data_IF_731618265254
#
_entry.id   IF_731618265254
#
_cell.length_a   1.000
_cell.length_b   1.000
_cell.length_c   1.000
_cell.angle_alpha   90.00
_cell.angle_beta   90.00
_cell.angle_gamma   90.00
#
_symmetry.space_group_name_H-M   'P 1'
#
loop_
_entity.id
_entity.type
_entity.pdbx_description
1 polymer ?
#
# COMPACT_ATOMS: atom_id res chain seq x y z
N UNK A 1 21.25 18.92 7.47
CA UNK A 1 20.25 18.88 8.16
C UNK A 1 20.63 17.59 8.93
N UNK A 2 21.33 17.58 10.46
CA UNK A 2 21.93 16.56 11.13
C UNK A 2 20.50 15.17 10.75
N UNK A 3 21.02 13.91 10.06
CA UNK A 3 20.25 12.44 10.33
C UNK A 3 20.16 12.43 11.72
N UNK A 4 19.19 11.94 12.66
CA UNK A 4 19.08 11.56 13.91
C UNK A 4 19.46 10.40 13.81
N UNK A 5 19.95 9.68 15.36
CA UNK A 5 20.53 8.47 15.06
C UNK A 5 20.09 7.23 14.84
N UNK A 6 18.63 7.54 15.13
CA UNK A 6 17.87 6.11 14.70
C UNK A 6 17.68 6.29 13.11
N UNK A 7 17.81 7.37 12.82
CA UNK A 7 17.44 7.17 10.56
C UNK A 7 18.85 6.43 10.40
N UNK A 8 19.85 6.63 10.50
CA UNK A 8 20.93 5.58 10.25
C UNK A 8 20.77 4.60 10.19
N UNK A 9 19.98 3.66 11.58
CA UNK A 9 20.35 2.79 11.53
C UNK A 9 19.31 1.65 10.46
N UNK A 10 17.58 2.35 10.03
CA UNK A 10 17.13 1.54 9.24
C UNK A 10 17.30 2.33 7.77
N UNK A 11 18.31 3.26 7.57
CA UNK A 11 18.53 3.72 6.34
C UNK A 11 18.59 2.78 5.08
N UNK A 12 19.31 2.03 4.96
CA UNK A 12 19.51 0.80 3.82
C UNK A 12 18.81 0.20 3.39
N UNK A 13 17.84 -0.61 4.86
CA UNK A 13 16.43 -0.83 4.51
C UNK A 13 15.42 -0.17 4.23
N UNK A 14 15.11 1.39 3.86
CA UNK A 14 14.62 2.01 4.04
C UNK A 14 14.65 2.41 2.47
N UNK A 15 15.97 2.63 1.92
CA UNK A 15 16.21 3.08 0.73
C UNK A 15 16.33 1.45 -0.18
N UNK A 16 16.54 0.08 0.03
CA UNK A 16 16.45 -0.74 -0.29
C UNK A 16 14.87 -1.13 -1.29
N UNK A 17 13.67 -1.05 -0.16
CA UNK A 17 12.78 -0.58 -0.08
C UNK A 17 11.76 0.26 -0.97
N UNK A 18 12.46 1.83 -0.71
CA UNK A 18 11.91 3.08 -1.82
C UNK A 18 12.56 2.30 -3.26
N UNK A 19 13.61 1.95 -3.29
CA UNK A 19 14.12 1.60 -5.10
C UNK A 19 13.20 0.26 -5.17
N UNK A 20 12.57 -0.78 -4.52
CA UNK A 20 12.04 -1.64 -5.09
C UNK A 20 10.84 -1.25 -5.36
N UNK A 21 10.50 -0.41 -4.54
CA UNK A 21 8.75 0.14 -4.96
C UNK A 21 9.21 1.05 -6.11
N UNK A 22 10.26 1.99 -6.34
CA UNK A 22 10.17 2.95 -7.59
C UNK A 22 10.34 1.87 -8.91
N UNK A 23 11.07 0.84 -8.78
CA UNK A 23 11.08 0.12 -9.97
C UNK A 23 9.79 -0.63 -10.41
N UNK A 24 9.46 -0.93 -9.62
CA UNK A 24 7.86 -1.87 -10.41
C UNK A 24 6.76 -0.47 -10.28
N UNK A 25 7.20 0.57 -9.60
CA UNK A 25 5.79 1.87 -9.68
C UNK A 25 6.27 2.17 -11.55
N UNK A 26 7.39 2.39 -12.22
CA UNK A 26 7.85 2.49 -12.95
C UNK A 26 7.12 1.60 -13.71
N UNK A 27 7.28 0.40 -14.13
CA UNK A 27 6.67 -0.92 -14.73
C UNK A 27 5.14 -0.82 -14.62
N UNK A 28 4.59 -0.37 -13.85
CA UNK A 28 3.05 -0.25 -13.10
C UNK A 28 2.72 0.71 -14.37
N UNK A 29 3.28 1.96 -14.27
CA UNK A 29 2.61 3.07 -14.92
C UNK A 29 3.28 3.47 -16.54
N UNK A 30 3.66 2.32 -17.08
CA UNK A 30 4.44 1.99 -18.49
C UNK A 30 3.83 0.92 -19.25
N UNK A 31 3.39 -0.14 -18.46
CA UNK A 31 2.93 -1.65 -18.89
C UNK A 31 2.02 -1.34 -20.12
N UNK A 32 1.47 -0.44 -20.19
CA UNK A 32 0.44 0.13 -21.01
C UNK A 32 1.02 0.52 -22.67
N UNK A 33 2.86 0.90 -22.62
CA UNK A 33 2.88 1.45 -23.44
C UNK A 33 3.05 2.76 -23.67
N UNK A 34 2.06 3.90 -22.52
CA UNK A 34 1.60 4.87 -22.62
C UNK A 34 1.87 5.87 -21.14
N UNK A 35 2.37 6.69 -20.85
CA UNK A 35 2.04 7.78 -20.13
C UNK A 35 1.49 8.73 -20.13
N UNK A 36 0.78 9.17 -19.29
CA UNK A 36 -0.15 10.36 -18.90
C UNK A 36 0.30 11.41 -17.70
N UNK A 37 -0.12 12.68 -18.04
CA UNK A 37 0.44 13.35 -17.30
C UNK A 37 -0.54 13.57 -15.58
N UNK A 38 -1.14 12.72 -15.53
CA UNK A 38 -1.67 12.35 -14.09
C UNK A 38 -0.52 11.55 -13.68
N UNK A 39 0.09 10.34 -13.84
CA UNK A 39 0.83 9.15 -13.93
C UNK A 39 2.11 10.00 -13.38
N UNK A 40 3.12 11.20 -14.62
CA UNK A 40 4.04 11.53 -14.54
C UNK A 40 3.86 12.71 -12.78
N UNK A 41 2.55 13.55 -12.48
CA UNK A 41 2.32 14.02 -11.63
C UNK A 41 2.06 13.25 -10.14
N UNK A 42 1.62 11.97 -10.28
CA UNK A 42 2.07 11.05 -9.27
C UNK A 42 3.08 10.71 -8.92
N UNK A 43 4.42 10.23 -10.07
CA UNK A 43 5.24 9.82 -10.05
C UNK A 43 6.46 11.22 -9.04
N UNK A 44 6.18 11.93 -9.28
CA UNK A 44 7.32 13.50 -8.99
C UNK A 44 6.38 13.32 -7.37
N UNK A 45 5.31 13.35 -7.27
CA UNK A 45 5.18 13.47 -5.68
C UNK A 45 5.18 12.41 -5.06
N UNK A 46 5.08 11.39 -4.87
CA UNK A 46 5.87 10.40 -4.69
C UNK A 46 7.47 10.30 -4.51
N UNK A 47 8.29 10.61 -5.44
CA UNK A 47 9.99 11.16 -5.49
C UNK A 47 9.83 12.26 -4.43
N UNK A 48 9.12 13.39 -4.43
CA UNK A 48 9.42 14.28 -3.73
C UNK A 48 8.74 13.63 -1.78
N UNK A 49 8.25 12.58 -1.89
CA UNK A 49 8.15 12.52 -0.39
C UNK A 49 9.01 11.26 0.20
N UNK A 50 9.80 11.00 -1.21
CA UNK A 50 11.00 9.79 -1.26
C UNK A 50 12.51 10.28 -0.38
N UNK A 51 12.34 10.92 0.65
CA UNK A 51 13.72 11.97 0.98
C UNK A 51 15.06 10.65 0.96
N UNK A 52 14.71 9.35 1.54
CA UNK A 52 15.84 8.58 1.28
C UNK A 52 16.40 8.50 0.18
N UNK A 53 15.40 8.66 -0.81
CA UNK A 53 16.35 8.56 -2.47
C UNK A 53 16.70 9.94 -3.22
N UNK A 54 16.81 11.12 -2.27
CA UNK A 54 16.94 12.32 -2.98
C UNK A 54 18.74 12.58 -3.61
N UNK A 55 19.73 11.75 -2.76
CA UNK A 55 21.11 11.74 -3.44
C UNK A 55 21.17 10.65 -4.12
N UNK A 56 20.02 9.90 -4.97
CA UNK A 56 20.56 8.55 -6.35
C UNK A 56 20.42 9.40 -7.58
N UNK A 57 21.45 8.74 -8.13
CA UNK A 57 21.43 9.71 -9.48
C UNK A 57 19.76 9.42 -10.59
N UNK A 58 19.81 7.94 -10.16
CA UNK A 58 18.96 7.67 -11.64
C UNK A 58 17.56 8.66 -10.74
N UNK A 59 17.23 8.48 -9.40
CA UNK A 59 16.05 9.41 -9.22
C UNK A 59 16.16 10.88 -9.49
N UNK A 60 17.18 11.68 -9.11
CA UNK A 60 17.42 12.66 -10.02
C UNK A 60 17.20 13.07 -11.32
N UNK A 61 17.94 11.93 -12.39
CA UNK A 61 17.71 12.44 -13.62
C UNK A 61 16.37 12.18 -13.96
N UNK A 62 15.33 11.48 -13.10
CA UNK A 62 13.72 11.53 -13.31
C UNK A 62 13.35 12.99 -13.23
N UNK A 63 13.68 12.99 -11.60
CA UNK A 63 13.16 14.66 -11.34
C UNK A 63 13.94 16.07 -12.47
N UNK A 64 14.80 15.49 -12.65
CA UNK A 64 15.41 16.73 -13.33
C UNK A 64 14.42 16.75 -15.00
N UNK A 65 13.89 15.67 -15.32
CA UNK A 65 13.27 15.18 -16.75
C UNK A 65 11.46 15.87 -16.50
N UNK A 66 11.10 15.98 -15.33
CA UNK A 66 10.44 16.06 -14.94
C UNK A 66 9.70 17.64 -14.80
N UNK A 67 10.70 18.13 -14.37
CA UNK A 67 11.09 19.51 -14.05
C UNK A 67 11.20 20.43 -15.38
N UNK A 68 12.06 19.65 -16.24
CA UNK A 68 12.19 20.31 -17.41
C UNK A 68 11.06 20.18 -18.00
N UNK A 69 9.90 19.18 -17.92
CA UNK A 69 8.44 19.35 -18.85
C UNK A 69 7.67 20.17 -18.15
N UNK A 70 7.22 20.30 -16.89
CA UNK A 70 6.50 21.33 -16.30
C UNK A 70 7.30 22.75 -16.30
N UNK A 71 8.15 23.13 -16.99
CA UNK A 71 9.08 24.32 -16.89
C UNK A 71 8.29 25.53 -17.61
N UNK A 72 7.36 25.00 -18.59
CA UNK A 72 6.71 25.61 -19.80
C UNK A 72 5.24 25.98 -19.05
N UNK A 73 4.91 24.79 -18.75
CA UNK A 73 3.21 24.96 -18.15
C UNK A 73 2.58 23.79 -18.98
N UNK A 74 3.06 23.67 -20.18
CA UNK A 74 2.30 22.98 -21.14
C UNK A 74 2.62 21.27 -21.40
N UNK A 75 1.96 20.58 -20.77
CA UNK A 75 2.74 19.01 -20.97
C UNK A 75 2.41 18.52 -22.48
N UNK A 76 3.38 18.10 -23.14
CA UNK A 76 2.93 17.55 -24.49
C UNK A 76 3.64 16.16 -24.75
N UNK A 77 2.66 15.60 -25.45
CA UNK A 77 2.69 13.77 -25.65
C UNK A 77 3.98 13.57 -26.15
N UNK A 78 4.77 14.38 -26.82
CA UNK A 78 6.39 13.68 -27.24
C UNK A 78 7.29 13.97 -25.78
N UNK A 79 7.00 15.02 -25.05
CA UNK A 79 7.51 15.07 -23.96
C UNK A 79 7.05 13.75 -22.66
N UNK A 80 5.62 13.45 -22.48
CA UNK A 80 5.35 11.54 -21.76
C UNK A 80 5.91 10.71 -22.40
N UNK A 81 6.10 10.63 -24.14
CA UNK A 81 7.17 9.45 -24.36
C UNK A 81 8.67 9.85 -24.45
N UNK A 82 9.31 10.62 -24.49
CA UNK A 82 10.48 11.09 -24.13
C UNK A 82 10.62 10.59 -22.72
N UNK A 83 9.86 11.05 -21.53
CA UNK A 83 9.68 10.43 -19.99
C UNK A 83 9.54 8.98 -20.14
N UNK A 84 8.69 8.40 -20.58
CA UNK A 84 8.64 6.91 -21.02
C UNK A 84 10.01 6.28 -20.69
N UNK A 85 10.59 6.57 -22.30
CA UNK A 85 12.13 6.22 -22.57
C UNK A 85 12.87 6.26 -21.38
N UNK A 86 13.00 7.67 -21.10
CA UNK A 86 13.97 7.57 -19.98
C UNK A 86 13.50 7.10 -18.56
N UNK A 87 12.05 6.82 -18.42
CA UNK A 87 11.70 5.85 -17.20
C UNK A 87 12.29 4.49 -17.34
N UNK A 88 11.71 4.15 -18.25
CA UNK A 88 12.64 2.48 -18.61
C UNK A 88 14.35 2.57 -18.55
N UNK A 89 15.30 3.21 -18.96
CA UNK A 89 16.80 3.55 -18.71
C UNK A 89 16.74 3.42 -17.32
N UNK A 90 16.18 4.59 -16.84
CA UNK A 90 16.05 4.53 -15.21
C UNK A 90 15.88 3.00 -14.08
N UNK A 91 14.56 2.61 -14.74
CA UNK A 91 14.43 1.63 -13.67
C UNK A 91 15.37 0.14 -14.20
N UNK A 92 15.88 0.01 -15.43
CA UNK A 92 17.13 -0.90 -15.84
C UNK A 92 18.32 -0.33 -14.95
N UNK A 93 18.83 0.90 -14.82
CA UNK A 93 19.98 1.39 -14.03
C UNK A 93 19.88 0.81 -12.23
N UNK A 94 18.30 1.23 -11.94
CA UNK A 94 17.83 0.85 -10.20
C UNK A 94 18.05 -0.49 -10.32
N UNK A 95 17.89 -1.71 -11.27
CA UNK A 95 18.12 -3.04 -10.89
C UNK A 95 19.22 -3.62 -11.13
N UNK A 96 20.50 -2.82 -11.67
CA UNK A 96 21.53 -2.77 -11.73
C UNK A 96 22.31 -2.27 -10.05
N UNK A 97 21.68 -1.59 -9.03
CA UNK A 97 22.44 -1.25 -8.38
C UNK A 97 22.95 -2.52 -7.35
N UNK A 98 23.92 -2.45 -7.28
CA UNK A 98 25.04 -3.79 -6.19
C UNK A 98 24.28 -4.05 -5.01
N UNK A 99 24.13 -4.71 -4.42
CA UNK A 99 23.72 -5.34 -3.05
C UNK A 99 22.11 -4.70 -2.55
N UNK A 100 21.16 -4.79 -3.53
CA UNK A 100 19.81 -4.62 -3.65
C UNK A 100 19.71 -6.12 -3.60
N UNK A 101 18.52 -6.39 -2.85
CA UNK A 101 17.86 -8.55 -2.81
C UNK A 101 16.55 -7.62 -3.79
N UNK A 102 16.50 -8.25 -4.91
CA UNK A 102 15.20 -7.71 -5.58
C UNK A 102 14.31 -9.11 -5.80
N UNK A 103 14.65 -10.51 -4.80
CA UNK A 103 14.40 -11.51 -5.13
C UNK A 103 13.99 -12.30 -3.69
N UNK A 104 14.17 -11.95 -2.81
CA UNK A 104 13.48 -12.25 -1.43
C UNK A 104 11.90 -11.97 -1.25
N UNK A 105 11.12 -12.87 -0.57
CA UNK A 105 9.93 -12.58 -0.56
C UNK A 105 9.29 -11.58 0.55
N UNK A 106 10.58 -10.06 1.12
CA UNK A 106 9.85 -9.16 1.23
C UNK A 106 10.02 -8.50 0.32
N UNK A 107 11.11 -8.47 -0.90
CA UNK A 107 11.22 -7.46 -2.45
C UNK A 107 10.13 -7.92 -3.12
N UNK A 108 9.57 -8.76 -3.06
CA UNK A 108 8.37 -9.49 -4.00
C UNK A 108 7.34 -8.14 -3.10
N UNK A 109 7.08 -8.23 -2.09
CA UNK A 109 6.23 -7.22 -1.33
C UNK A 109 5.90 -6.09 -1.59
N UNK A 110 7.31 -5.37 -2.07
CA UNK A 110 7.62 -3.82 -1.72
C UNK A 110 7.30 -3.65 -3.56
N UNK A 111 7.87 -4.49 -4.59
CA UNK A 111 7.84 -4.88 -5.68
C UNK A 111 6.23 -4.34 -6.25
N UNK A 112 5.44 -5.45 -5.70
CA UNK A 112 3.86 -5.61 -5.49
C UNK A 112 3.22 -4.27 -5.24
N UNK A 113 3.65 -3.72 -4.22
CA UNK A 113 3.03 -2.11 -3.55
C UNK A 113 3.39 -1.27 -4.54
N UNK A 114 4.79 -1.40 -5.10
CA UNK A 114 5.41 -0.53 -6.36
C UNK A 114 4.38 -0.79 -7.63
N UNK A 115 4.25 -1.67 -7.87
CA UNK A 115 3.50 -1.95 -8.85
C UNK A 115 1.97 -1.64 -9.23
N UNK A 116 0.98 -1.91 -7.72
CA UNK A 116 -0.02 -1.47 -7.49
C UNK A 116 -0.19 0.21 -7.64
N UNK A 117 0.87 0.95 -7.19
CA UNK A 117 0.98 2.61 -6.86
C UNK A 117 1.08 2.55 -8.55
N UNK A 118 2.05 2.02 -9.13
CA UNK A 118 1.88 2.45 -10.72
C UNK A 118 0.43 2.37 -11.65
N UNK A 119 -0.16 1.19 -11.72
CA UNK A 119 -0.85 1.29 -12.08
C UNK A 119 -2.36 1.87 -11.94
N UNK A 120 -2.01 2.33 -10.38
CA UNK A 120 -3.50 3.21 -10.05
C UNK A 120 -3.34 4.47 -9.86
N UNK A 121 -1.94 5.21 -11.27
CA UNK A 121 -1.81 6.49 -10.18
C UNK A 121 -2.43 7.18 -11.48
N UNK A 122 -3.40 7.04 -12.29
CA UNK A 122 -4.34 7.86 -13.14
C UNK A 122 -5.72 7.83 -13.35
N UNK A 123 -6.16 6.98 -12.26
CA UNK A 123 -7.03 6.28 -11.72
C UNK A 123 -8.58 5.57 -12.32
N UNK A 124 -7.25 5.11 -13.70
CA UNK A 124 -7.72 4.38 -15.02
C UNK A 124 -7.05 2.77 -14.91
N UNK A 125 -7.32 1.33 -14.98
CA UNK A 125 -7.15 0.53 -15.37
C UNK A 125 -7.60 0.31 -16.44
N UNK A 126 -6.32 0.04 -17.21
CA UNK A 126 -6.86 -0.70 -18.59
C UNK A 126 -6.65 -2.15 -18.26
N UNK A 127 -6.72 -3.08 -19.92
CA UNK A 127 -6.99 -4.39 -20.14
C UNK A 127 -5.53 -4.90 -19.90
N UNK A 128 -4.98 -4.07 -20.51
CA UNK A 128 -3.18 -4.60 -20.73
C UNK A 128 -2.61 -4.37 -19.02
N UNK A 129 -2.71 -3.27 -18.13
CA UNK A 129 -2.59 -3.20 -17.02
C UNK A 129 -3.31 -4.76 -15.88
N UNK A 130 -4.35 -4.57 -15.66
CA UNK A 130 -5.16 -5.59 -15.63
C UNK A 130 -4.42 -7.15 -15.75
N UNK A 131 -3.99 -7.55 -17.03
CA UNK A 131 -3.25 -8.33 -17.33
C UNK A 131 -2.14 -8.58 -16.68
N UNK A 132 -1.42 -7.51 -17.08
CA UNK A 132 0.18 -6.94 -16.48
C UNK A 132 -0.05 -7.52 -14.82
N UNK A 133 -1.16 -7.01 -14.05
CA UNK A 133 -0.93 -7.10 -12.54
C UNK A 133 -1.43 -8.97 -12.44
N UNK A 134 -2.17 -9.32 -13.20
CA UNK A 134 -2.20 -11.45 -14.07
C UNK A 134 -1.28 -11.90 -13.53
N UNK A 135 -0.65 -11.11 -14.71
CA UNK A 135 1.07 -12.12 -14.92
C UNK A 135 1.89 -12.26 -14.05
N UNK A 136 1.69 -11.24 -12.85
CA UNK A 136 3.17 -10.61 -12.22
C UNK A 136 2.76 -11.61 -11.18
N UNK A 137 1.27 -10.99 -10.74
CA UNK A 137 0.96 -12.36 -9.39
C UNK A 137 1.13 -13.97 -9.74
N UNK A 138 0.39 -13.93 -11.03
CA UNK A 138 1.06 -15.50 -11.41
C UNK A 138 2.25 -16.14 -11.26
N UNK A 139 3.39 -15.38 -11.57
CA UNK A 139 4.35 -15.98 -11.75
C UNK A 139 5.31 -15.83 -10.18
N UNK A 140 4.76 -14.81 -9.27
CA UNK A 140 5.24 -14.71 -7.79
C UNK A 140 4.49 -15.70 -7.00
N UNK A 141 5.14 -17.24 -6.82
CA UNK A 141 3.98 -18.53 -6.02
C UNK A 141 3.68 -17.97 -4.48
N UNK A 142 4.76 -17.09 -3.87
CA UNK A 142 4.33 -16.65 -2.14
C UNK A 142 3.48 -15.62 -2.32
N UNK A 143 3.33 -14.72 -3.57
CA UNK A 143 2.32 -13.05 -3.12
C UNK A 143 1.31 -14.14 -3.79
N UNK A 144 0.87 -14.79 -4.57
CA UNK A 144 -0.13 -15.90 -4.84
C UNK A 144 -0.87 -16.83 -4.19
N UNK A 145 -0.26 -17.28 -3.44
CA UNK A 145 -0.62 -17.70 -1.69
C UNK A 145 -0.57 -17.37 -0.33
N UNK A 146 -0.04 -16.06 -0.35
CA UNK A 146 0.06 -15.51 0.81
C UNK A 146 -0.44 -14.17 1.01
N UNK A 147 -0.70 -13.41 1.94
CA UNK A 147 -0.64 -11.83 2.06
C UNK A 147 0.50 -11.33 1.10
N UNK A 148 0.67 -10.22 1.05
CA UNK A 148 -0.59 -9.11 0.28
C UNK A 148 -1.11 -9.51 -0.88
N UNK A 149 -0.61 -10.18 -1.80
CA UNK A 149 -0.11 -10.94 -2.88
C UNK A 149 -2.05 -12.19 -3.21
N UNK A 150 -2.62 -12.36 -2.28
CA UNK A 150 -3.67 -13.74 -2.17
C UNK A 150 -4.67 -13.39 -2.83
N UNK A 151 -5.30 -12.18 -2.20
CA UNK A 151 -6.39 -12.01 -2.04
C UNK A 151 -6.67 -10.59 -3.60
N UNK A 152 -5.83 -9.91 -3.75
CA UNK A 152 -5.68 -9.03 -4.97
C UNK A 152 -6.05 -10.37 -6.29
N UNK A 153 -4.89 -10.93 -6.22
CA UNK A 153 -4.92 -12.59 -7.01
C UNK A 153 -6.17 -13.28 -7.53
N UNK A 154 -6.76 -13.89 -6.25
CA UNK A 154 -8.15 -14.20 -6.26
C UNK A 154 -9.25 -13.52 -7.35
N UNK A 155 -9.25 -11.49 -6.72
CA UNK A 155 -10.10 -10.86 -7.35
C UNK A 155 -9.58 -10.62 -8.70
N UNK A 156 -8.61 -10.48 -9.24
CA UNK A 156 -8.09 -10.46 -10.69
C UNK A 156 -8.48 -11.38 -11.41
N UNK A 157 -8.44 -13.09 -10.69
CA UNK A 157 -8.70 -14.16 -11.57
C UNK A 157 -9.74 -14.23 -11.47
N UNK A 158 -10.98 -13.39 -10.73
CA UNK A 158 -12.35 -13.76 -10.72
C UNK A 158 -12.77 -12.62 -12.01
N UNK A 159 -12.02 -11.03 -12.41
CA UNK A 159 -12.65 -10.33 -13.20
C UNK A 159 -11.83 -11.01 -14.63
N UNK A 160 -10.69 -11.83 -14.78
CA UNK A 160 -10.27 -12.34 -15.71
C UNK A 160 -11.31 -13.66 -16.37
N UNK A 161 -12.48 -14.22 -15.53
CA UNK A 161 -12.88 -15.44 -15.54
C UNK A 161 -13.81 -15.66 -16.76
N UNK A 162 -14.79 -14.21 -17.29
CA UNK A 162 -15.75 -14.33 -18.13
C UNK A 162 -15.29 -14.36 -19.29
N UNK A 163 -14.07 -13.58 -19.28
CA UNK A 163 -13.31 -13.17 -20.82
C UNK A 163 -13.52 -11.77 -20.81
N UNK A 164 -14.19 -11.08 -19.89
CA UNK A 164 -14.42 -9.41 -20.54
C UNK A 164 -14.62 -8.36 -19.31
N UNK A 165 -13.93 -7.44 -19.15
CA UNK A 165 -13.51 -6.83 -18.36
C UNK A 165 -14.33 -5.62 -18.16
N UNK A 166 -15.30 -5.57 -17.61
CA UNK A 166 -16.53 -4.23 -16.82
C UNK A 166 -15.99 -3.21 -15.98
N UNK A 167 -16.72 -1.75 -16.24
CA UNK A 167 -16.25 -0.84 -15.71
C UNK A 167 -16.39 -1.02 -14.42
N UNK A 168 -17.51 -1.84 -13.56
CA UNK A 168 -17.55 -1.93 -12.67
C UNK A 168 -16.54 -2.93 -11.55
N UNK A 169 -15.88 -4.06 -12.76
CA UNK A 169 -14.56 -5.04 -12.45
C UNK A 169 -13.15 -3.70 -12.19
N UNK A 170 -13.22 -2.93 -12.98
CA UNK A 170 -12.75 -2.06 -13.36
C UNK A 170 -12.09 -1.08 -11.80
N UNK A 171 -13.44 -0.58 -11.38
CA UNK A 171 -13.72 -0.06 -10.25
C UNK A 171 -13.35 -0.62 -9.11
N UNK A 172 -14.09 -1.62 -8.60
CA UNK A 172 -13.79 -2.75 -7.91
C UNK A 172 -11.88 -2.61 -7.64
N UNK A 173 -11.38 -3.29 -8.53
CA UNK A 173 -9.97 -3.70 -8.73
C UNK A 173 -9.21 -2.25 -8.15
N UNK A 174 -9.39 -1.36 -8.53
CA UNK A 174 -8.95 -0.15 -8.31
C UNK A 174 -8.89 0.30 -6.54
N UNK A 175 -10.45 0.26 -6.37
CA UNK A 175 -10.77 0.53 -4.87
C UNK A 175 -10.11 -0.59 -3.94
N UNK A 176 -9.71 -2.10 -4.10
CA UNK A 176 -8.89 -2.85 -3.73
C UNK A 176 -7.67 -2.12 -3.75
N UNK A 177 -6.77 -2.16 -4.79
CA UNK A 177 -5.67 -1.29 -5.28
C UNK A 177 -5.41 -0.69 -4.60
N UNK A 178 -5.92 0.55 -4.18
CA UNK A 178 -5.92 1.63 -3.37
C UNK A 178 -5.75 1.28 -2.13
N UNK A 179 -6.59 0.52 -1.58
CA UNK A 179 -7.22 0.02 -0.16
C UNK A 179 -5.83 -0.66 0.01
N UNK A 180 -5.12 -1.17 -0.54
CA UNK A 180 -4.10 -2.19 -0.06
C UNK A 180 -2.86 -1.48 0.11
N UNK A 181 -2.51 -0.07 -1.00
CA UNK A 181 -1.57 0.92 -0.78
C UNK A 181 -1.44 1.83 -0.19
N UNK A 182 -2.81 2.21 0.58
CA UNK A 182 -3.24 3.14 1.04
C UNK A 182 -2.41 4.49 0.54
N UNK A 183 -3.02 4.58 -0.12
CA UNK A 183 -2.49 6.18 -1.40
C UNK A 183 -3.92 6.62 -1.70
N UNK A 184 -4.24 7.85 -1.38
CA UNK A 184 -5.45 8.28 -1.67
C UNK A 184 -4.89 9.51 -2.86
N UNK A 185 -4.62 9.38 -4.05
CA UNK A 185 -4.24 10.77 -5.29
C UNK A 185 -5.52 11.85 -5.30
N UNK A 186 -6.60 11.01 -4.92
CA UNK A 186 -8.09 12.17 -5.46
C UNK A 186 -7.96 13.71 -4.23
N UNK A 187 -7.04 12.88 -3.10
CA UNK A 187 -6.38 13.93 -1.87
C UNK A 187 -4.53 14.30 -2.19
N UNK A 188 -4.48 14.21 -3.23
CA UNK A 188 -3.13 14.02 -3.33
C UNK A 188 -2.18 13.57 -2.11
N UNK A 189 -2.59 12.15 -1.69
CA UNK A 189 -1.79 11.56 -0.70
C UNK A 189 -1.69 10.21 -2.07
N UNK A 190 -0.25 10.08 -1.78
CA UNK A 190 0.76 9.24 -2.48
C UNK A 190 1.70 8.09 -1.69
N UNK A 191 1.66 8.41 -0.54
CA UNK A 191 2.06 7.96 1.16
C UNK A 191 1.52 7.99 2.32
N UNK A 192 0.27 7.39 2.83
CA UNK A 192 0.14 8.28 4.09
C UNK A 192 -0.89 7.30 4.86
N UNK A 193 -1.81 6.73 4.27
CA UNK A 193 -2.84 5.95 4.82
C UNK A 193 -2.19 4.42 5.18
N UNK A 194 -2.73 3.36 6.61
CA UNK A 194 -2.62 2.30 6.73
C UNK A 194 -3.78 1.65 5.53
N UNK A 195 -3.23 0.12 4.91
CA UNK A 195 -3.78 -0.76 4.84
C UNK A 195 -5.30 -0.98 5.20
N UNK A 196 -6.30 -0.87 4.48
CA UNK A 196 -7.61 -0.90 5.06
C UNK A 196 -7.97 -2.56 3.96
N UNK A 197 -7.17 -3.27 3.70
CA UNK A 197 -7.98 -4.93 2.89
C UNK A 197 -6.39 -5.43 3.01
N UNK A 198 -7.20 -6.63 3.49
CA UNK A 198 -8.30 -7.47 3.87
C UNK A 198 -8.79 -7.14 5.46
N UNK A 199 -9.55 -6.15 5.57
CA UNK A 199 -10.14 -6.11 6.77
C UNK A 199 -11.72 -6.76 6.47
N UNK A 200 -12.18 -6.69 8.19
CA UNK A 200 -13.39 -7.46 8.25
C UNK A 200 -14.29 -6.48 8.55
N UNK A 201 -15.45 -6.08 7.96
CA UNK A 201 -16.77 -5.67 7.92
C UNK A 201 -18.02 -6.78 9.15
N UNK A 202 -17.94 -5.65 9.99
CA UNK A 202 -19.03 -6.74 11.00
C UNK A 202 -20.04 -5.39 11.20
N UNK A 203 -21.11 -6.02 11.86
CA UNK A 203 -22.52 -5.22 11.84
C UNK A 203 -22.39 -4.78 13.71
N UNK A 204 -21.86 -5.95 14.49
CA UNK A 204 -21.88 -5.78 15.90
C UNK A 204 -19.99 -5.92 16.33
N UNK A 205 -19.49 -5.23 16.86
CA UNK A 205 -18.39 -5.12 17.89
C UNK A 205 -19.28 -5.51 19.48
N UNK A 206 -18.58 -6.81 19.81
CA UNK A 206 -18.40 -7.48 21.20
C UNK A 206 -17.59 -7.01 21.80
N UNK A 207 -17.70 -6.16 22.64
CA UNK A 207 -16.09 -5.43 23.76
C UNK A 207 -16.14 -6.32 24.64
N UNK A 208 -17.12 -6.84 25.61
CA UNK A 208 -16.94 -7.62 26.61
C UNK A 208 -16.11 -8.57 26.89
N UNK A 209 -14.66 -8.39 27.70
CA UNK A 209 -14.04 -9.95 27.77
C UNK A 209 -12.89 -10.31 26.64
N UNK A 210 -13.38 -9.32 25.65
CA UNK A 210 -12.50 -9.12 24.21
C UNK A 210 -11.13 -9.06 24.06
N UNK A 211 -10.51 -9.62 23.83
CA UNK A 211 -8.92 -9.45 23.42
C UNK A 211 -8.31 -8.63 22.25
N UNK A 212 -8.09 -7.37 22.88
CA UNK A 212 -8.19 -6.32 21.08
C UNK A 212 -6.35 -6.15 21.57
N UNK A 213 -6.09 -5.82 19.67
CA UNK A 213 -4.67 -5.23 19.90
C UNK A 213 -5.09 -4.38 18.83
N UNK A 214 -4.10 -3.31 19.13
CA UNK A 214 -3.93 -1.97 18.28
C UNK A 214 -2.67 -2.07 17.37
N UNK A 215 -2.84 -1.13 16.28
CA UNK A 215 -1.73 -1.14 15.69
C UNK A 215 -1.76 0.36 14.42
N UNK A 216 -0.43 0.71 14.26
CA UNK A 216 -0.90 1.69 13.55
C UNK A 216 -0.80 3.21 14.43
N UNK A 217 -0.94 4.31 13.76
CA UNK A 217 -0.94 5.56 14.36
C UNK A 217 -2.64 5.76 14.09
N UNK A 218 -3.16 6.48 15.26
CA UNK A 218 -4.98 6.94 14.74
C UNK A 218 -5.11 8.42 14.63
N UNK A 219 -6.63 8.80 14.27
CA UNK A 219 -6.85 9.93 14.09
C UNK A 219 -7.78 10.37 14.87
N UNK A 220 -8.55 9.63 15.79
CA UNK A 220 -9.31 9.48 16.65
C UNK A 220 -8.76 10.27 18.08
N UNK A 221 -7.51 9.67 18.14
CA UNK A 221 -6.66 10.12 19.09
C UNK A 221 -5.42 9.80 19.42
N UNK A 222 -4.97 9.48 20.38
CA UNK A 222 -3.23 8.70 20.68
C UNK A 222 -4.09 7.30 21.40
N UNK A 223 -2.86 6.36 20.79
CA UNK A 223 -3.26 5.39 20.91
C UNK A 223 -3.46 4.66 22.53
N UNK A 224 -3.05 5.30 23.53
CA UNK A 224 -3.53 5.65 24.59
C UNK A 224 -4.88 5.95 24.87
N UNK A 225 -5.08 6.85 24.93
CA UNK A 225 -6.80 7.02 24.52
C UNK A 225 -7.46 6.07 23.82
N UNK A 226 -7.14 5.28 22.55
CA UNK A 226 -7.73 4.56 22.33
C UNK A 226 -8.11 2.97 23.31
N UNK A 227 -6.89 2.67 23.85
CA UNK A 227 -7.05 1.65 24.90
C UNK A 227 -7.72 1.68 25.54
N UNK A 228 -7.66 2.79 26.36
CA UNK A 228 -8.58 3.77 27.77
C UNK A 228 -9.96 3.42 27.15
N UNK A 229 -9.95 3.33 25.82
CA UNK A 229 -11.84 3.63 25.75
C UNK A 229 -12.35 2.62 25.48
N UNK A 230 -11.41 1.26 25.02
CA UNK A 230 -11.98 -0.01 24.72
C UNK A 230 -11.60 -0.74 26.36
N UNK A 231 -10.64 -0.16 26.94
CA UNK A 231 -11.19 -0.68 28.47
C UNK A 231 -11.83 -0.56 29.45
N UNK A 232 -13.15 0.96 28.59
CA UNK A 232 -13.88 0.97 29.65
C UNK A 232 -14.87 0.12 28.87
N UNK A 233 -14.92 -0.19 28.01
CA UNK A 233 -16.09 -1.40 27.37
C UNK A 233 -15.91 -2.51 27.61
N UNK A 234 -14.64 -3.03 28.33
CA UNK A 234 -14.65 -4.28 28.77
C UNK A 234 -13.49 -5.17 28.00
N UNK A 235 -12.90 -4.83 27.20
CA UNK A 235 -12.04 -5.51 26.67
C UNK A 235 -10.48 -5.39 27.45
N UNK A 236 -9.61 -6.35 27.00
CA UNK A 236 -8.45 -6.36 27.27
C UNK A 236 -7.82 -6.04 26.52
N UNK A 237 -6.47 -5.06 26.60
CA UNK A 237 -6.03 -5.12 25.58
C UNK A 237 -4.22 -5.85 26.04
N UNK A 238 -4.39 -6.52 24.43
CA UNK A 238 -2.62 -6.78 24.13
C UNK A 238 -1.92 -6.42 23.37
N UNK A 239 -0.55 -6.59 23.32
CA UNK A 239 0.28 -5.80 23.01
C UNK A 239 0.66 -7.06 21.27
N UNK A 240 0.32 -8.20 21.23
CA UNK A 240 0.97 -8.56 20.18
C UNK A 240 -0.28 -9.66 20.12
N UNK A 241 -0.40 -10.09 18.64
CA UNK A 241 -1.34 -10.53 18.06
C UNK A 241 -1.26 -12.50 18.22
N UNK A 242 -2.04 -13.14 18.81
CA UNK A 242 -2.13 -14.32 19.18
C UNK A 242 -2.93 -14.58 19.06
N UNK A 243 -3.31 -16.29 18.82
CA UNK A 243 -4.35 -17.00 18.35
C UNK A 243 -5.62 -16.93 19.37
N UNK A 244 -5.47 -16.76 20.24
CA UNK A 244 -6.49 -16.06 20.91
C UNK A 244 -6.71 -14.23 20.93
N UNK A 245 -6.16 -13.91 20.23
CA UNK A 245 -6.94 -12.33 19.73
C UNK A 245 -8.01 -12.62 19.30
N UNK A 246 -9.36 -11.63 19.36
CA UNK A 246 -10.39 -11.84 19.06
C UNK A 246 -10.63 -10.69 17.95
N UNK A 247 -10.14 -9.20 18.28
CA UNK A 247 -10.09 -8.36 17.31
C UNK A 247 -8.34 -7.66 16.94
N UNK A 248 -7.71 -7.21 16.06
CA UNK A 248 -6.96 -6.87 15.15
C UNK A 248 -7.87 -4.94 14.95
N UNK A 249 -7.11 -3.87 15.63
CA UNK A 249 -7.66 -2.91 15.38
C UNK A 249 -6.85 -2.34 14.71
N UNK A 250 -6.82 -1.51 13.36
CA UNK A 250 -5.51 -1.11 12.64
C UNK A 250 -5.97 0.70 12.56
N UNK A 251 -5.05 1.01 13.04
CA UNK A 251 -5.09 2.77 13.04
C UNK A 251 -4.75 3.57 11.72
N UNK A 252 -5.17 4.69 11.19
CA UNK A 252 -6.00 5.05 9.90
C UNK A 252 -4.31 5.25 8.92
N UNK A 253 -3.47 5.72 9.91
CA UNK A 253 -1.96 6.45 9.28
C UNK A 253 -0.80 5.67 9.36
N UNK A 254 -0.46 5.30 8.34
CA UNK A 254 0.79 4.53 8.23
C UNK A 254 1.88 5.19 8.76
N UNK A 255 3.09 4.45 8.86
CA UNK A 255 4.05 5.12 9.26
C UNK A 255 5.29 4.65 8.38
N UNK A 256 6.02 5.36 8.04
CA UNK A 256 7.30 5.39 7.06
C UNK A 256 8.20 4.45 7.56
N UNK A 257 8.57 4.56 8.42
CA UNK A 257 9.51 3.16 9.34
C UNK A 257 8.46 1.92 9.52
N UNK A 258 7.50 1.61 9.18
CA UNK A 258 6.93 0.29 9.12
C UNK A 258 7.63 -0.44 7.64
N UNK A 259 7.86 -1.39 7.88
CA UNK A 259 8.72 -2.49 7.29
C UNK A 259 7.88 -2.43 5.90
N UNK A 260 6.83 -2.65 5.54
CA UNK A 260 5.79 -1.74 3.92
C UNK A 260 5.05 -0.48 4.32
N UNK A 261 5.14 0.14 2.93
CA UNK A 261 4.93 1.69 3.29
C UNK A 261 3.44 1.47 3.93
N UNK A 262 2.16 0.63 3.80
CA UNK A 262 1.05 0.69 3.95
C UNK A 262 0.32 -0.42 5.03
N UNK A 263 1.71 -1.09 5.38
CA UNK A 263 1.48 -2.29 6.51
C UNK A 263 2.91 -2.87 6.98
N UNK A 264 2.04 -3.43 8.53
CA UNK A 264 3.56 -4.18 9.71
C UNK A 264 3.10 -5.38 9.67
N UNK A 265 4.12 -5.90 10.60
CA UNK A 265 4.54 -7.36 10.59
C UNK A 265 3.11 -7.59 12.03
N UNK A 266 2.59 -7.13 12.15
CA UNK A 266 1.30 -7.48 13.34
C UNK A 266 -0.10 -7.69 12.00
N UNK A 267 -0.20 -7.01 11.09
CA UNK A 267 -1.36 -6.69 10.26
C UNK A 267 -0.87 -8.21 9.37
N UNK A 268 0.24 -8.55 8.36
CA UNK A 268 0.82 -10.11 8.23
C UNK A 268 0.32 -11.19 8.98
N UNK A 269 0.78 -11.56 10.58
CA UNK A 269 0.33 -12.42 11.31
C UNK A 269 -1.17 -12.63 11.72
N UNK A 270 -1.70 -11.26 11.67
CA UNK A 270 -3.30 -11.17 11.84
C UNK A 270 -4.26 -12.02 10.66
N UNK A 271 -3.78 -11.59 9.71
CA UNK A 271 -4.50 -12.46 8.10
C UNK A 271 -3.94 -14.06 8.23
N UNK A 272 -2.87 -14.14 8.30
CA UNK A 272 -1.88 -15.51 8.51
C UNK A 272 -3.22 -16.00 9.55
N UNK A 273 -3.30 -15.64 10.60
CA UNK A 273 -4.08 -16.45 11.84
C UNK A 273 -5.43 -16.45 10.99
N UNK A 274 -5.91 -15.87 10.56
CA UNK A 274 -7.17 -15.43 10.02
C UNK A 274 -7.70 -16.46 8.50
N UNK A 275 -7.12 -16.21 7.83
CA UNK A 275 -7.40 -16.53 6.82
C UNK A 275 -6.47 -18.03 6.38
N UNK A 276 -5.12 -18.09 7.13
CA UNK A 276 -4.59 -19.93 6.75
C UNK A 276 -5.01 -20.81 8.08
N UNK A 277 -5.04 -20.16 9.38
CA UNK A 277 -4.95 -21.08 10.87
C UNK A 277 -6.43 -20.95 10.72
N UNK A 278 -7.52 -20.13 10.17
CA UNK A 278 -8.73 -20.45 10.83
C UNK A 278 -9.37 -19.87 11.98
N UNK A 279 -8.67 -18.91 12.70
CA UNK A 279 -8.57 -18.55 13.74
C UNK A 279 -9.62 -17.19 13.41
N UNK A 280 -11.07 -17.42 14.35
CA UNK A 280 -11.82 -16.27 14.34
C UNK A 280 -11.40 -15.08 14.64
N UNK A 281 -10.45 -14.55 14.41
CA UNK A 281 -10.19 -12.85 14.75
C UNK A 281 -10.55 -11.54 13.28
N UNK A 282 -10.94 -11.21 14.06
CA UNK A 282 -11.65 -9.95 13.45
C UNK A 282 -10.72 -8.76 13.25
N UNK A 283 -10.34 -8.30 12.33
CA UNK A 283 -9.66 -7.49 11.41
C UNK A 283 -9.97 -5.96 11.07
N UNK A 284 -10.29 -4.96 11.93
CA UNK A 284 -10.64 -3.72 11.88
C UNK A 284 -9.79 -2.42 11.16
N UNK A 285 -10.64 -1.53 10.42
CA UNK A 285 -9.95 -0.25 10.13
C UNK A 285 -10.36 0.52 11.33
N UNK A 286 -9.69 1.66 11.59
CA UNK A 286 -10.27 2.53 12.65
C UNK A 286 -11.17 2.95 12.16
N UNK A 287 -12.00 3.63 10.82
CA UNK A 287 -12.66 4.49 10.26
C UNK A 287 -14.23 3.02 10.96
N UNK A 288 -13.91 2.36 10.46
CA UNK A 288 -15.07 0.93 10.95
C UNK A 288 -15.60 0.51 12.16
N UNK A 289 -14.61 0.77 12.92
CA UNK A 289 -14.25 0.81 14.53
C UNK A 289 -15.17 1.84 15.36
N UNK A 290 -15.11 3.13 14.69
CA UNK A 290 -15.61 4.30 15.10
C UNK A 290 -16.93 4.43 14.64
N UNK A 291 -17.28 3.66 13.57
CA UNK A 291 -18.53 3.99 13.27
C UNK A 291 -19.69 2.63 14.26
N UNK A 292 -18.89 1.61 14.36
CA UNK A 292 -19.83 0.79 15.04
C UNK A 292 -20.00 1.13 16.55
N UNK A 293 -19.02 1.73 16.98
CA UNK A 293 -18.67 3.17 18.26
C UNK A 293 -19.74 3.88 18.45
N UNK A 294 -20.54 4.74 17.61
CA UNK A 294 -21.44 5.48 17.19
C UNK A 294 -22.54 5.10 17.70
N UNK A 295 -22.88 3.62 16.90
CA UNK A 295 -24.03 2.77 16.74
C UNK A 295 -24.82 1.91 18.12
N UNK A 296 -23.57 1.66 18.57
CA UNK A 296 -23.50 0.88 19.88
C UNK A 296 -24.37 2.00 21.07
N UNK A 297 -23.64 3.15 20.87
CA UNK A 297 -23.92 4.41 21.72
C UNK A 297 -25.38 4.89 21.72
N UNK A 298 -25.75 4.30 20.58
CA UNK A 298 -27.50 5.51 20.66
C UNK A 298 -28.55 4.05 20.67
N UNK A 299 -27.73 2.45 20.55
CA UNK A 299 -29.06 1.86 21.18
C UNK A 299 -28.87 1.31 22.62
N UNK A 300 -27.70 2.42 23.39
CA UNK A 300 -27.92 2.26 24.83
C UNK A 300 -28.66 3.47 25.34
N UNK A 301 -28.82 3.98 25.00
CA UNK A 301 -29.74 5.14 25.17
C UNK A 301 -31.25 5.22 25.66
#
# INVERSE_FOLDING_TARGET
>A
MGMTQFSAFNYTHNRDKAIANLINLIEGMTCDGKLSEKEMIFLDTWLMESDVLSQNYFVNCIRNKISEILSDGVVEKAELDELKDLLHEMQRGLMDIPNIDLYSADSDKHLLEGLCKGLSSDYHLSDEEISYLNWFLSTNAALKSNYPGKHLYELVQSILSDGVITDEERTKLLQEITAFTGSNISEGIVDGYSTTSPVDLIDEFNPTDSKVCLTGKFLCGSRRQCESDLLKLGCQIVDRVTQDLDYLIIGALSSKDWKFQSFGRKIEQAIDYRDNKGVPLKILSEEHWQTLMRDNNSISQ
#
